data_IF_471928900475
#
_entry.id   IF_471928900475
#
_cell.length_a   1.000
_cell.length_b   1.000
_cell.length_c   1.000
_cell.angle_alpha   90.00
_cell.angle_beta   90.00
_cell.angle_gamma   90.00
#
_symmetry.space_group_name_H-M   'P 1'
#
loop_
_entity.id
_entity.type
_entity.pdbx_description
1 polymer ?
#
# COMPACT_ATOMS: atom_id res chain seq x y z
N UNK A 1 -1.99 50.14 -20.50
CA UNK A 1 -3.02 49.19 -19.57
C UNK A 1 -2.07 48.42 -18.44
N UNK A 2 -1.99 49.12 -17.23
CA UNK A 2 -1.08 47.92 -16.00
C UNK A 2 -1.87 46.72 -15.79
N UNK A 3 -1.19 45.27 -16.11
CA UNK A 3 -1.74 44.11 -15.61
C UNK A 3 -2.34 44.41 -13.87
N UNK A 4 -3.70 43.88 -13.75
CA UNK A 4 -3.75 44.09 -12.54
C UNK A 4 -4.12 42.29 -11.97
N UNK A 5 -2.74 42.27 -11.23
CA UNK A 5 -2.88 40.95 -10.63
C UNK A 5 -3.53 40.68 -9.76
N UNK A 6 -5.06 40.48 -9.57
CA UNK A 6 -5.74 39.71 -8.68
C UNK A 6 -4.92 38.67 -7.79
N UNK A 7 -4.25 38.95 -6.52
CA UNK A 7 -4.25 38.05 -5.27
C UNK A 7 -5.72 37.70 -4.72
N UNK A 8 -5.69 36.72 -5.23
CA UNK A 8 -7.24 35.86 -4.33
C UNK A 8 -6.05 35.72 -3.05
N UNK A 9 -6.28 36.88 -2.26
CA UNK A 9 -5.80 36.33 -0.80
C UNK A 9 -7.19 36.09 -0.31
N UNK A 10 -8.15 34.91 -0.27
CA UNK A 10 -8.97 34.26 0.70
C UNK A 10 -8.59 35.55 1.87
N UNK A 11 -9.89 36.25 2.00
CA UNK A 11 -10.19 37.46 3.27
C UNK A 11 -10.65 36.42 4.94
N UNK A 12 -9.97 35.40 4.19
CA UNK A 12 -9.83 34.66 6.30
C UNK A 12 -9.42 35.94 7.14
N UNK A 13 -10.35 36.05 7.75
CA UNK A 13 -9.73 37.04 9.25
C UNK A 13 -8.92 36.09 9.72
N UNK A 14 -7.81 36.27 9.91
CA UNK A 14 -6.48 35.30 10.74
C UNK A 14 -7.42 36.13 12.82
N UNK A 15 -7.99 34.00 12.67
CA UNK A 15 -8.71 34.21 14.14
C UNK A 15 -8.29 32.72 14.80
N UNK A 16 -7.16 32.67 15.96
CA UNK A 16 -7.68 31.70 16.32
C UNK A 16 -8.74 30.72 17.18
N UNK A 17 -8.61 29.79 16.07
CA UNK A 17 -9.56 28.44 16.24
C UNK A 17 -10.30 28.14 15.15
N UNK A 18 -9.67 28.55 13.94
CA UNK A 18 -9.82 27.84 12.88
C UNK A 18 -9.26 26.88 11.99
N UNK A 19 -8.20 26.18 13.43
CA UNK A 19 -7.22 25.25 13.02
C UNK A 19 -6.12 25.47 11.73
N UNK A 20 -5.83 26.61 11.55
CA UNK A 20 -5.22 27.61 10.82
C UNK A 20 -4.30 28.22 11.63
N UNK A 21 -2.56 27.78 11.60
CA UNK A 21 -1.94 28.81 12.08
C UNK A 21 -1.15 29.82 11.41
N UNK A 22 -1.90 30.92 12.00
CA UNK A 22 -1.68 32.71 10.98
C UNK A 22 -0.63 33.29 12.02
N UNK A 23 -0.02 34.44 11.15
CA UNK A 23 1.44 34.94 11.86
C UNK A 23 1.87 35.32 13.08
N UNK A 24 0.26 35.38 14.02
CA UNK A 24 0.44 35.74 14.99
C UNK A 24 -0.02 34.87 16.15
N UNK A 25 -0.12 33.28 15.91
CA UNK A 25 -0.40 32.22 16.60
C UNK A 25 0.79 30.98 16.50
N UNK A 26 0.59 30.28 17.58
CA UNK A 26 1.63 29.62 17.92
C UNK A 26 1.14 28.45 17.40
N UNK A 27 0.19 28.30 17.14
CA UNK A 27 -0.61 26.40 17.35
C UNK A 27 -2.23 26.98 17.12
N UNK A 28 -3.10 26.23 16.59
CA UNK A 28 -4.14 26.32 16.45
C UNK A 28 -5.16 24.71 16.37
N UNK A 29 -5.52 24.62 17.72
CA UNK A 29 -6.77 23.34 17.86
C UNK A 29 -8.26 23.63 17.43
N UNK A 30 -8.64 24.51 17.12
CA UNK A 30 -9.48 25.14 16.38
C UNK A 30 -10.40 25.32 17.48
N UNK A 31 -11.64 25.16 17.18
CA UNK A 31 -13.16 25.27 18.35
C UNK A 31 -12.47 24.93 19.89
N UNK A 32 -12.78 26.04 20.63
CA UNK A 32 -12.46 25.85 22.09
C UNK A 32 -12.93 24.33 22.75
N UNK A 33 -13.62 23.63 22.29
CA UNK A 33 -13.73 22.45 22.63
C UNK A 33 -12.68 21.52 22.41
N UNK A 34 -12.17 21.49 20.93
CA UNK A 34 -11.68 20.71 20.36
C UNK A 34 -10.08 21.17 21.63
N UNK A 35 -9.73 22.14 21.82
CA UNK A 35 -8.35 23.20 22.44
C UNK A 35 -8.51 22.81 24.03
N UNK A 36 -9.70 22.59 24.66
CA UNK A 36 -9.54 22.37 25.41
C UNK A 36 -9.68 20.65 26.21
N UNK A 37 -9.47 19.65 25.10
CA UNK A 37 -9.13 18.25 25.56
C UNK A 37 -7.39 18.35 24.84
N UNK A 38 -6.87 19.40 24.38
CA UNK A 38 -5.49 18.98 23.85
C UNK A 38 -4.73 20.00 25.02
N UNK A 39 -3.37 18.75 25.08
CA UNK A 39 -2.21 18.98 26.00
C UNK A 39 -1.04 19.96 25.36
N UNK A 40 -0.75 20.48 23.99
CA UNK A 40 -0.38 20.95 23.08
C UNK A 40 -0.89 22.25 22.91
N UNK A 41 -1.37 22.68 22.84
CA UNK A 41 -2.26 23.93 22.80
C UNK A 41 -3.64 24.51 23.11
N UNK A 42 -3.55 26.29 23.99
CA UNK A 42 -4.55 26.28 24.48
C UNK A 42 -5.25 27.24 24.11
N UNK A 43 -6.61 27.40 24.65
CA UNK A 43 -7.60 28.30 23.53
C UNK A 43 -7.81 29.73 23.02
N UNK A 44 -6.34 30.10 23.74
CA UNK A 44 -5.25 31.30 23.38
C UNK A 44 -4.72 31.29 21.99
N UNK A 45 -4.53 29.82 21.16
CA UNK A 45 -3.91 29.61 20.38
C UNK A 45 -2.20 30.21 20.84
N UNK A 46 -1.46 29.77 22.06
CA UNK A 46 -0.26 29.66 22.39
C UNK A 46 -0.07 28.55 23.08
N UNK A 47 1.40 28.04 23.27
CA UNK A 47 1.73 26.64 23.17
C UNK A 47 1.74 27.11 25.12
N UNK A 48 1.49 25.92 25.84
CA UNK A 48 1.84 25.90 27.87
C UNK A 48 3.38 25.20 27.55
N UNK A 49 3.95 25.49 28.49
CA UNK A 49 4.85 25.78 29.02
C UNK A 49 5.59 24.66 28.68
N UNK A 50 6.55 24.24 27.85
CA UNK A 50 7.12 22.76 27.36
C UNK A 50 6.59 22.10 26.17
N UNK A 51 5.85 22.65 25.52
CA UNK A 51 5.17 22.46 24.26
C UNK A 51 6.30 23.61 23.17
N UNK A 52 6.59 22.28 21.98
CA UNK A 52 6.99 23.00 21.22
C UNK A 52 6.55 22.98 19.75
N UNK A 53 5.43 22.32 19.95
CA UNK A 53 4.55 21.82 17.92
C UNK A 53 3.42 21.18 19.31
N UNK A 54 2.31 21.75 18.11
CA UNK A 54 1.23 20.86 18.11
C UNK A 54 0.23 20.06 17.19
N UNK A 55 0.16 20.62 15.86
CA UNK A 55 0.50 20.20 14.72
C UNK A 55 1.60 19.10 13.95
N UNK A 56 1.46 18.16 13.06
CA UNK A 56 2.64 17.43 12.45
C UNK A 56 3.09 16.06 12.92
N UNK A 57 2.55 15.07 12.22
CA UNK A 57 3.15 13.63 12.47
C UNK A 57 4.77 13.41 12.92
N UNK A 58 5.52 14.15 13.31
CA UNK A 58 6.93 14.49 14.11
C UNK A 58 6.71 15.62 15.61
N UNK A 59 5.41 15.67 15.56
CA UNK A 59 4.78 16.20 16.95
C UNK A 59 5.02 14.57 17.52
N UNK A 60 5.75 14.66 19.29
CA UNK A 60 5.07 13.82 19.73
C UNK A 60 5.56 13.80 20.83
N UNK A 61 3.69 14.11 22.22
CA UNK A 61 4.17 14.51 23.14
C UNK A 61 4.58 16.58 23.09
N UNK A 62 3.74 16.84 22.12
CA UNK A 62 4.20 18.14 22.26
C UNK A 62 5.52 18.75 22.20
N UNK A 63 6.18 17.55 22.03
CA UNK A 63 7.84 18.24 21.75
C UNK A 63 8.03 17.71 20.03
N UNK A 64 9.42 17.85 19.84
CA UNK A 64 9.96 17.35 18.91
C UNK A 64 10.24 15.59 18.78
N UNK A 65 9.81 15.04 17.85
CA UNK A 65 10.11 13.76 17.31
C UNK A 65 11.71 13.30 17.67
N UNK A 66 11.83 12.56 17.83
CA UNK A 66 13.45 11.72 18.05
C UNK A 66 13.55 11.65 16.88
N UNK A 67 14.96 11.54 16.20
CA UNK A 67 15.46 11.26 14.93
C UNK A 67 15.02 9.58 14.47
N UNK A 68 14.33 8.52 13.64
CA UNK A 68 13.50 7.64 13.18
C UNK A 68 12.61 7.09 14.10
N UNK A 69 11.82 8.04 14.81
CA UNK A 69 10.67 7.43 15.09
C UNK A 69 9.83 7.71 13.36
N UNK A 70 8.60 6.11 13.21
CA UNK A 70 7.79 6.24 11.92
C UNK A 70 6.86 7.14 12.07
N UNK A 71 6.53 8.17 11.11
CA UNK A 71 5.69 9.56 10.49
C UNK A 71 4.86 8.78 9.54
N UNK A 72 5.20 8.39 8.87
CA UNK A 72 4.81 7.20 7.38
C UNK A 72 4.90 6.22 7.39
N UNK A 73 3.91 5.39 7.85
CA UNK A 73 3.85 3.88 7.36
C UNK A 73 3.77 3.62 5.51
N UNK A 74 4.59 2.79 5.25
CA UNK A 74 4.14 1.86 3.83
C UNK A 74 2.75 1.69 3.64
N UNK A 75 2.12 2.56 2.53
CA UNK A 75 0.68 2.42 2.13
C UNK A 75 0.26 0.90 0.95
N UNK A 76 1.52 0.58 0.33
CA UNK A 76 1.30 -0.31 -1.00
C UNK A 76 2.71 -0.72 -1.25
N UNK A 77 2.79 -1.53 -2.36
CA UNK A 77 4.39 -2.60 -2.21
C UNK A 77 5.42 -1.72 -3.44
N UNK A 78 4.23 -0.09 -3.81
CA UNK A 78 5.44 0.62 -4.23
C UNK A 78 5.58 2.22 -3.91
N UNK A 79 5.58 1.88 -2.61
CA UNK A 79 5.47 2.80 -1.63
C UNK A 79 6.81 2.90 -0.12
N UNK A 80 7.48 3.67 0.07
CA UNK A 80 8.44 3.98 1.11
C UNK A 80 7.93 4.49 2.23
N UNK A 81 8.71 3.97 3.22
CA UNK A 81 7.95 4.42 4.77
C UNK A 81 9.14 5.48 4.86
N UNK A 82 8.61 6.87 5.52
CA UNK A 82 9.09 8.07 6.40
C UNK A 82 9.60 7.76 8.15
N UNK A 83 10.52 8.27 7.85
CA UNK A 83 10.88 8.75 9.27
C UNK A 83 11.23 9.94 9.63
N UNK A 84 10.79 10.44 11.08
CA UNK A 84 11.37 11.78 11.82
C UNK A 84 13.05 11.98 11.62
N UNK A 85 13.20 13.27 10.78
CA UNK A 85 14.86 13.37 11.06
C UNK A 85 15.36 13.71 12.20
N UNK A 86 14.23 14.02 13.35
CA UNK A 86 14.52 14.88 14.86
C UNK A 86 14.92 16.50 14.06
N UNK A 87 14.47 16.88 13.48
CA UNK A 87 14.61 18.51 12.77
C UNK A 87 13.77 19.19 12.94
N UNK A 88 12.51 18.61 12.51
CA UNK A 88 11.15 19.34 12.23
C UNK A 88 10.15 18.23 12.74
N UNK A 89 8.82 19.35 12.95
CA UNK A 89 7.46 18.68 13.45
C UNK A 89 6.44 18.58 12.63
N UNK A 90 7.08 17.93 11.11
CA UNK A 90 6.50 17.15 10.08
C UNK A 90 7.47 16.26 9.33
N UNK A 91 6.90 15.08 9.02
CA UNK A 91 7.35 14.13 8.66
C UNK A 91 7.74 14.78 7.09
N UNK A 92 8.99 14.21 6.88
CA UNK A 92 9.36 14.50 5.18
C UNK A 92 8.39 13.97 4.07
N UNK A 93 8.69 14.45 3.17
CA UNK A 93 7.91 14.39 1.79
C UNK A 93 7.85 13.03 1.62
N UNK A 94 6.39 12.08 0.67
CA UNK A 94 5.86 10.72 0.57
C UNK A 94 7.33 10.73 -0.38
N UNK A 95 8.03 9.82 0.05
CA UNK A 95 8.65 8.86 -1.54
C UNK A 95 8.46 7.72 -1.50
N UNK A 96 8.54 7.21 -2.54
CA UNK A 96 7.85 5.95 -3.00
C UNK A 96 8.79 5.40 -4.44
N UNK A 97 8.84 4.26 -4.41
CA UNK A 97 9.40 3.26 -5.46
C UNK A 97 9.67 4.26 -7.04
N UNK A 98 10.63 4.21 -7.11
CA UNK A 98 10.92 5.13 -9.12
C UNK A 98 9.96 4.60 -9.39
N UNK A 99 9.22 5.25 -9.96
CA UNK A 99 8.53 4.50 -11.73
C UNK A 99 9.62 3.37 -12.91
N UNK A 100 8.86 2.41 -13.16
CA UNK A 100 9.10 1.65 -13.65
C UNK A 100 9.81 0.49 -12.72
N UNK A 101 9.93 0.44 -11.64
CA UNK A 101 10.30 -0.71 -10.48
C UNK A 101 9.22 -1.75 -10.77
N UNK A 102 9.84 -2.93 -11.46
CA UNK A 102 8.84 -3.57 -10.83
C UNK A 102 8.12 -4.37 -9.69
N UNK A 103 6.51 -4.10 -10.14
CA UNK A 103 5.50 -4.64 -8.92
C UNK A 103 4.98 -5.73 -8.98
N UNK A 104 4.60 -6.21 -9.90
CA UNK A 104 4.14 -7.51 -10.19
C UNK A 104 5.02 -7.99 -11.65
N UNK A 105 4.23 -9.14 -12.17
CA UNK A 105 4.89 -10.17 -13.34
C UNK A 105 4.10 -9.12 -14.22
N UNK A 106 3.36 -8.50 -14.14
CA UNK A 106 2.48 -8.13 -15.57
C UNK A 106 2.62 -6.35 -15.07
N UNK A 107 3.07 -5.77 -14.13
CA UNK A 107 3.10 -4.37 -13.33
C UNK A 107 4.38 -3.42 -13.22
N UNK A 108 4.66 -2.13 -13.37
CA UNK A 108 5.51 -2.00 -12.71
C UNK A 108 5.00 -0.60 -11.79
N UNK A 109 5.42 -0.13 -10.76
CA UNK A 109 5.32 1.00 -9.72
C UNK A 109 5.18 2.89 -11.00
N UNK A 110 4.15 3.13 -10.61
CA UNK A 110 4.18 4.85 -11.64
C UNK A 110 3.08 5.44 -10.34
N UNK A 111 4.51 6.59 -9.95
CA UNK A 111 3.34 8.09 -9.09
C UNK A 111 3.21 6.96 -7.58
N UNK A 112 4.03 5.97 -7.30
CA UNK A 112 3.73 5.55 -5.76
C UNK A 112 2.75 4.33 -5.63
N UNK A 113 2.15 3.69 -7.14
CA UNK A 113 1.00 3.05 -7.37
C UNK A 113 1.37 1.48 -7.91
N UNK A 114 1.38 0.44 -7.91
CA UNK A 114 0.87 -0.70 -8.77
C UNK A 114 0.50 -0.72 -10.17
N UNK A 115 0.81 -0.63 -11.15
CA UNK A 115 -0.14 -0.44 -12.37
C UNK A 115 -0.98 -1.64 -12.89
N UNK A 116 -0.80 -2.42 -11.87
CA UNK A 116 -1.29 -4.00 -12.43
C UNK A 116 -3.46 -3.35 -11.91
N UNK A 117 -3.91 -4.03 -13.23
CA UNK A 117 -5.37 -3.74 -12.70
C UNK A 117 -5.62 -4.99 -11.90
N UNK A 118 -4.76 -6.09 -11.56
CA UNK A 118 -5.67 -7.23 -10.80
C UNK A 118 -5.47 -6.71 -9.28
N UNK A 119 -4.28 -6.02 -8.94
CA UNK A 119 -4.08 -5.73 -7.76
C UNK A 119 -4.61 -4.22 -7.82
N UNK A 120 -5.17 -3.80 -8.62
CA UNK A 120 -5.99 -2.69 -8.18
C UNK A 120 -7.78 -2.95 -8.33
N UNK A 121 -8.13 -4.05 -8.84
CA UNK A 121 -9.46 -4.62 -8.36
C UNK A 121 -9.48 -5.32 -7.29
N UNK A 122 -8.45 -5.73 -6.96
CA UNK A 122 -7.93 -6.62 -5.16
C UNK A 122 -8.40 -5.34 -4.06
N UNK A 123 -7.70 -4.25 -4.67
CA UNK A 123 -8.07 -3.15 -3.60
C UNK A 123 -9.17 -2.59 -3.35
N UNK A 124 -9.88 -2.82 -4.36
CA UNK A 124 -12.00 -2.12 -4.46
C UNK A 124 -12.17 -3.41 -3.91
N UNK A 125 -11.96 -4.58 -4.41
CA UNK A 125 -13.04 -5.75 -3.83
C UNK A 125 -12.78 -6.61 -3.33
N UNK A 126 -11.41 -6.97 -2.99
CA UNK A 126 -10.80 -7.59 -1.82
C UNK A 126 -9.78 -9.01 -2.86
N UNK A 127 -8.95 -9.65 -2.04
CA UNK A 127 -7.94 -10.45 -2.71
C UNK A 127 -8.24 -11.33 -4.00
N UNK A 128 -10.01 -11.69 -3.94
CA UNK A 128 -10.39 -12.90 -5.00
C UNK A 128 -10.47 -12.24 -6.29
N UNK A 129 -10.64 -11.06 -6.05
CA UNK A 129 -11.02 -9.94 -7.48
C UNK A 129 -9.47 -10.09 -8.60
N UNK A 130 -10.37 -10.55 -10.06
CA UNK A 130 -8.96 -10.48 -11.02
C UNK A 130 -9.55 -8.75 -11.84
N UNK A 131 -8.05 -8.68 -12.88
CA UNK A 131 -8.80 -7.71 -14.15
C UNK A 131 -9.85 -8.42 -14.48
N UNK A 132 -10.84 -7.35 -15.34
CA UNK A 132 -11.64 -8.04 -16.27
C UNK A 132 -11.47 -8.01 -17.68
N UNK A 133 -11.55 -9.53 -18.61
CA UNK A 133 -10.99 -9.16 -19.69
C UNK A 133 -11.31 -8.20 -20.53
N UNK A 134 -10.37 -8.10 -22.18
CA UNK A 134 -10.95 -6.90 -22.58
C UNK A 134 -12.64 -6.23 -23.17
N UNK A 135 -13.10 -7.65 -23.37
CA UNK A 135 -14.44 -7.71 -23.66
C UNK A 135 -15.04 -6.36 -22.38
N UNK A 136 -14.68 -6.52 -20.96
CA UNK A 136 -15.37 -6.41 -20.36
C UNK A 136 -15.38 -4.77 -20.48
N UNK A 137 -14.33 -4.20 -20.99
CA UNK A 137 -13.82 -2.75 -20.74
C UNK A 137 -15.01 -1.94 -22.17
N UNK A 138 -15.20 -2.78 -23.06
CA UNK A 138 -16.41 -1.79 -24.21
C UNK A 138 -17.80 -1.39 -23.49
N UNK A 139 -17.91 -1.20 -21.80
CA UNK A 139 -18.47 -0.59 -21.46
C UNK A 139 -18.09 0.44 -21.81
N UNK A 140 -16.91 0.84 -21.56
CA UNK A 140 -15.92 2.38 -22.05
C UNK A 140 -17.14 3.21 -22.56
N UNK A 141 -16.91 2.65 -23.89
CA UNK A 141 -17.66 3.37 -24.94
C UNK A 141 -18.97 4.06 -25.03
N UNK A 142 -19.86 3.46 -24.48
CA UNK A 142 -21.59 3.94 -23.52
C UNK A 142 -21.05 5.11 -23.40
N UNK A 143 -20.41 6.03 -22.44
CA UNK A 143 -20.19 7.22 -21.66
C UNK A 143 -21.79 7.25 -20.42
N UNK A 144 -21.38 6.31 -19.70
CA UNK A 144 -22.11 6.64 -18.42
C UNK A 144 -21.47 6.45 -17.58
N UNK A 145 -22.47 7.00 -16.37
CA UNK A 145 -21.35 6.53 -15.08
C UNK A 145 -20.60 5.34 -14.81
N UNK A 146 -20.82 3.99 -14.84
CA UNK A 146 -20.00 2.89 -15.11
C UNK A 146 -18.58 2.76 -16.17
N UNK A 147 -18.37 3.34 -17.34
CA UNK A 147 -18.14 3.36 -18.76
C UNK A 147 -18.32 4.45 -19.34
N UNK A 148 -17.08 5.11 -18.88
CA UNK A 148 -16.58 6.53 -19.75
C UNK A 148 -15.13 6.38 -19.03
N UNK A 149 -14.57 7.63 -20.35
CA UNK A 149 -13.05 8.13 -19.77
C UNK A 149 -12.65 9.13 -18.91
N UNK A 150 -13.84 10.35 -19.82
CA UNK A 150 -13.70 11.50 -19.60
C UNK A 150 -15.01 12.37 -18.43
N UNK A 151 -15.09 13.39 -18.19
CA UNK A 151 -15.96 14.03 -17.13
C UNK A 151 -16.09 15.38 -18.26
N UNK A 152 -16.81 15.74 -18.66
CA UNK A 152 -17.24 17.01 -19.29
C UNK A 152 -17.05 18.17 -17.95
N UNK A 153 -15.63 19.05 -17.39
CA UNK A 153 -16.20 19.88 -16.43
C UNK A 153 -16.95 21.09 -16.08
N UNK A 154 -17.84 21.13 -17.52
CA UNK A 154 -18.85 21.72 -17.04
C UNK A 154 -20.44 21.37 -16.95
N UNK A 155 -20.48 20.35 -17.33
CA UNK A 155 -21.96 19.72 -17.60
C UNK A 155 -21.83 18.53 -16.50
N UNK A 156 -20.50 17.80 -15.86
CA UNK A 156 -20.70 16.66 -15.10
C UNK A 156 -20.61 15.56 -15.67
N UNK A 157 -21.17 15.44 -17.42
CA UNK A 157 -21.71 14.02 -17.57
C UNK A 157 -19.99 13.38 -18.16
N UNK A 158 -20.55 12.03 -18.14
CA UNK A 158 -19.31 11.44 -18.47
C UNK A 158 -19.53 11.58 -20.18
N UNK A 159 -18.51 10.77 -20.75
CA UNK A 159 -17.79 11.36 -22.10
C UNK A 159 -17.35 9.96 -22.34
N UNK A 160 -17.89 9.27 -23.80
CA UNK A 160 -17.64 8.03 -23.91
C UNK A 160 -15.87 8.26 -24.24
N UNK A 161 -15.37 6.76 -24.42
CA UNK A 161 -13.58 6.27 -24.76
C UNK A 161 -13.93 6.56 -26.33
N UNK A 162 -13.08 6.58 -27.16
CA UNK A 162 -12.67 6.98 -27.94
C UNK A 162 -11.76 5.01 -27.84
N UNK A 163 -11.79 4.45 -29.32
CA UNK A 163 -11.74 3.09 -29.48
C UNK A 163 -9.98 2.83 -29.16
N UNK A 164 -9.36 3.34 -29.07
CA UNK A 164 -7.91 3.73 -28.06
C UNK A 164 -7.90 3.66 -27.17
N UNK A 165 -8.36 4.48 -26.53
CA UNK A 165 -8.71 4.76 -24.77
C UNK A 165 -9.55 3.87 -24.17
N UNK A 166 -10.45 2.70 -24.79
CA UNK A 166 -11.27 2.07 -23.67
C UNK A 166 -10.80 1.27 -22.14
N UNK A 167 -9.21 1.13 -22.42
CA UNK A 167 -8.55 0.65 -21.47
C UNK A 167 -8.11 1.55 -20.45
N UNK A 168 -8.51 2.33 -20.71
CA UNK A 168 -7.74 3.91 -19.82
C UNK A 168 -9.22 4.40 -19.19
N UNK A 169 -10.22 4.15 -19.69
CA UNK A 169 -11.46 4.60 -18.80
C UNK A 169 -12.21 4.11 -17.14
N UNK A 170 -12.82 3.43 -17.16
CA UNK A 170 -13.54 2.91 -15.74
C UNK A 170 -12.93 1.53 -15.61
N UNK A 171 -11.82 0.89 -14.60
CA UNK A 171 -11.46 -0.54 -14.09
C UNK A 171 -12.84 -1.01 -14.12
N UNK A 172 -12.35 -2.18 -14.71
CA UNK A 172 -13.18 -3.63 -14.62
C UNK A 172 -12.30 -4.74 -14.29
N UNK A 173 -13.52 -5.24 -13.53
CA UNK A 173 -13.02 -6.90 -12.27
C UNK A 173 -13.97 -7.48 -12.70
N UNK A 174 -13.36 -8.71 -12.28
CA UNK A 174 -14.00 -9.74 -12.68
C UNK A 174 -13.64 -11.03 -10.94
N UNK A 175 -14.47 -11.75 -10.78
CA UNK A 175 -14.82 -12.74 -9.48
C UNK A 175 -14.73 -12.48 -8.49
N UNK A 176 -15.60 -11.40 -8.06
CA UNK A 176 -16.28 -10.09 -7.48
C UNK A 176 -17.07 -11.06 -6.41
N UNK A 177 -16.33 -11.57 -4.84
CA UNK A 177 -17.80 -12.60 -4.39
C UNK A 177 -18.56 -11.93 -3.54
N UNK A 178 -17.92 -10.73 -2.73
CA UNK A 178 -18.21 -9.90 -1.79
C UNK A 178 -17.95 -8.66 -1.76
N UNK A 179 -19.20 -7.81 -1.33
CA UNK A 179 -18.98 -5.87 -1.63
C UNK A 179 -18.07 -5.92 -0.98
N UNK A 180 -17.29 -4.87 -0.75
CA UNK A 180 -16.97 -3.85 0.73
C UNK A 180 -17.67 -3.33 1.00
N UNK A 181 -17.73 -2.56 2.07
CA UNK A 181 -18.33 -1.28 2.72
C UNK A 181 -17.61 -0.35 1.38
N UNK A 182 -18.07 0.41 0.36
CA UNK A 182 -17.91 1.36 -0.37
C UNK A 182 -17.91 2.53 -0.03
N UNK A 183 -16.95 3.59 -0.48
CA UNK A 183 -17.05 5.02 -0.27
C UNK A 183 -18.28 5.35 -0.34
N UNK A 184 -18.86 6.21 0.66
CA UNK A 184 -20.51 7.64 0.55
C UNK A 184 -20.54 8.19 -0.86
N UNK A 185 -21.67 7.76 -1.46
CA UNK A 185 -22.09 7.95 -2.99
C UNK A 185 -21.49 7.11 -3.83
N UNK A 186 -20.45 6.08 -3.91
CA UNK A 186 -20.48 5.05 -4.56
C UNK A 186 -21.21 4.26 -4.72
N UNK A 187 -21.75 4.07 -5.97
CA UNK A 187 -22.64 2.63 -6.81
C UNK A 187 -21.46 2.08 -7.63
N UNK A 188 -22.06 0.40 -7.52
CA UNK A 188 -21.46 -0.85 -8.23
C UNK A 188 -22.57 -1.09 -9.60
N UNK A 189 -21.98 -1.84 -10.56
CA UNK A 189 -22.61 -2.23 -11.58
C UNK A 189 -22.08 -4.03 -11.56
N UNK A 190 -23.10 -4.63 -12.14
CA UNK A 190 -22.77 -5.90 -12.57
C UNK A 190 -23.59 -6.45 -13.74
N UNK A 191 -22.62 -6.53 -14.67
CA UNK A 191 -22.75 -6.56 -15.75
C UNK A 191 -22.43 -7.83 -16.95
N UNK A 192 -23.71 -8.88 -18.10
CA UNK A 192 -22.85 -9.82 -18.27
C UNK A 192 -22.40 -9.32 -19.75
N UNK A 193 -21.55 -9.24 -19.58
CA UNK A 193 -20.31 -8.78 -20.74
C UNK A 193 -19.97 -9.47 -22.01
N UNK A 194 -20.06 -9.83 -23.01
CA UNK A 194 -19.43 -11.36 -23.62
C UNK A 194 -19.47 -12.39 -22.87
N UNK A 195 -20.68 -12.86 -22.56
CA UNK A 195 -20.50 -14.17 -21.45
C UNK A 195 -20.07 -13.66 -20.27
N UNK A 196 -19.05 -13.01 -20.05
CA UNK A 196 -18.67 -12.58 -18.46
C UNK A 196 -19.04 -11.68 -17.68
N UNK A 197 -19.36 -12.02 -16.15
CA UNK A 197 -19.74 -11.16 -15.45
C UNK A 197 -18.54 -10.14 -14.91
N UNK A 198 -18.98 -8.87 -15.52
CA UNK A 198 -18.23 -7.66 -15.05
C UNK A 198 -18.39 -6.84 -14.53
N UNK A 199 -17.65 -6.38 -13.23
CA UNK A 199 -17.80 -5.26 -12.40
C UNK A 199 -17.25 -4.07 -12.34
N UNK A 200 -17.63 -3.36 -11.67
CA UNK A 200 -17.08 -1.94 -11.31
C UNK A 200 -17.73 -1.27 -10.87
N UNK A 201 -16.84 -0.02 -10.30
CA UNK A 201 -17.51 0.99 -9.70
C UNK A 201 -18.02 2.53 -10.20
N UNK A 202 -18.63 3.12 -9.77
CA UNK A 202 -19.73 4.51 -10.29
C UNK A 202 -18.13 5.55 -10.18
N UNK A 203 -18.19 6.80 -10.91
CA UNK A 203 -17.67 7.24 -11.22
C UNK A 203 -17.65 8.42 -9.28
N UNK A 204 -17.02 8.59 -8.41
CA UNK A 204 -17.31 9.23 -7.43
C UNK A 204 -17.46 10.87 -7.43
N UNK A 205 -18.50 11.48 -6.81
CA UNK A 205 -18.77 12.81 -7.22
C UNK A 205 -18.96 13.92 -6.26
N UNK A 206 -17.91 13.45 -5.22
CA UNK A 206 -17.43 14.32 -4.39
C UNK A 206 -16.11 15.10 -5.06
N UNK A 207 -15.82 16.32 -4.61
CA UNK A 207 -14.59 17.47 -4.61
C UNK A 207 -13.43 17.13 -4.27
N UNK A 208 -13.69 16.41 -3.27
CA UNK A 208 -11.86 16.32 -2.39
C UNK A 208 -11.98 14.58 -2.46
N UNK A 209 -11.92 13.49 -3.26
CA UNK A 209 -11.72 12.34 -2.61
C UNK A 209 -11.31 11.69 -4.13
N UNK A 210 -10.70 11.03 -4.02
CA UNK A 210 -9.75 10.00 -5.01
C UNK A 210 -10.85 9.20 -5.54
N UNK A 211 -10.81 9.13 -7.33
CA UNK A 211 -11.91 8.23 -7.93
C UNK A 211 -11.11 6.79 -7.98
N UNK A 212 -11.61 5.82 -7.16
CA UNK A 212 -11.03 4.83 -6.96
C UNK A 212 -11.16 3.69 -8.41
N UNK A 213 -12.02 4.26 -8.94
CA UNK A 213 -12.97 3.12 -9.79
C UNK A 213 -12.27 3.83 -11.68
N UNK A 214 -11.48 4.67 -11.83
CA UNK A 214 -10.53 4.79 -12.80
C UNK A 214 -9.34 4.18 -12.76
N UNK A 215 -8.87 3.47 -14.40
CA UNK A 215 -7.95 2.82 -14.66
C UNK A 215 -6.80 4.43 -13.98
N UNK A 216 -5.54 3.33 -13.08
CA UNK A 216 -4.62 4.68 -13.19
C UNK A 216 -3.61 4.45 -14.16
N UNK A 217 -3.33 6.02 -14.07
CA UNK A 217 -2.44 6.43 -14.77
C UNK A 217 -0.70 5.79 -14.77
N UNK A 218 -0.59 5.37 -15.39
CA UNK A 218 0.86 4.46 -15.54
C UNK A 218 0.36 3.10 -16.16
N UNK A 219 -0.55 2.80 -16.08
CA UNK A 219 -1.20 1.51 -16.83
C UNK A 219 -1.05 0.68 -18.11
N UNK A 220 -0.28 -0.35 -18.56
CA UNK A 220 -0.28 -0.32 -19.44
C UNK A 220 -1.78 -0.61 -20.43
N UNK A 221 -1.83 0.14 -21.92
CA UNK A 221 -3.23 -0.03 -22.48
C UNK A 221 -2.67 -0.40 -23.86
N UNK A 222 -1.72 -0.89 -24.31
CA UNK A 222 -1.35 -0.71 -25.61
C UNK A 222 0.14 -1.48 -25.95
N UNK A 223 0.83 -1.68 -26.92
CA UNK A 223 2.17 -2.66 -27.27
C UNK A 223 3.34 -1.00 -26.92
N UNK A 224 3.74 -0.83 -25.99
CA UNK A 224 4.87 0.57 -25.31
C UNK A 224 3.88 1.57 -24.82
N UNK A 225 2.84 1.25 -24.67
CA UNK A 225 2.05 2.60 -24.19
C UNK A 225 1.11 2.16 -22.81
N UNK A 226 1.06 3.31 -22.42
CA UNK A 226 0.32 3.04 -21.17
C UNK A 226 -1.12 4.37 -20.93
N UNK A 227 -1.88 4.35 -20.00
CA UNK A 227 -2.54 5.17 -19.71
C UNK A 227 -2.13 6.47 -18.90
N UNK A 228 -2.41 7.53 -19.64
CA UNK A 228 -1.88 8.86 -19.03
C UNK A 228 -3.02 9.85 -19.35
N UNK A 229 -3.37 10.29 -17.69
CA UNK A 229 -4.98 11.23 -17.67
C UNK A 229 -6.16 10.61 -18.42
N UNK A 230 -6.06 9.43 -18.67
CA UNK A 230 -7.35 8.31 -19.59
C UNK A 230 -7.24 8.44 -20.81
N UNK A 231 -6.22 8.73 -21.02
CA UNK A 231 -5.56 8.39 -22.70
C UNK A 231 -4.86 7.38 -23.14
N UNK A 232 -5.10 6.84 -23.74
CA UNK A 232 -3.48 5.89 -24.27
C UNK A 232 -2.68 6.36 -25.30
N UNK A 233 -1.83 7.30 -24.76
CA UNK A 233 -0.95 8.08 -25.40
C UNK A 233 0.34 8.06 -24.50
N UNK A 234 0.81 7.78 -23.43
CA UNK A 234 1.51 7.62 -22.56
C UNK A 234 2.76 6.50 -23.52
N UNK A 235 3.58 6.64 -23.30
CA UNK A 235 5.06 5.97 -23.89
C UNK A 235 5.20 5.23 -22.72
N UNK A 236 6.01 4.03 -22.47
CA UNK A 236 6.63 3.44 -21.93
C UNK A 236 8.19 3.75 -22.04
N UNK A 237 8.57 4.06 -23.15
CA UNK A 237 10.03 4.68 -23.02
C UNK A 237 10.18 6.25 -22.52
N UNK A 238 9.29 6.09 -22.12
CA UNK A 238 9.21 8.07 -21.63
C UNK A 238 9.29 7.65 -20.04
N UNK A 239 9.67 6.58 -19.39
CA UNK A 239 9.87 6.43 -18.26
C UNK A 239 11.04 5.99 -18.27
N UNK A 240 11.82 7.12 -17.33
CA UNK A 240 13.50 7.22 -17.35
C UNK A 240 13.63 6.20 -15.85
N UNK A 241 13.66 4.78 -16.09
CA UNK A 241 14.73 4.09 -14.84
C UNK A 241 15.95 3.96 -15.40
N UNK A 242 16.91 4.08 -14.17
CA UNK A 242 17.93 3.94 -14.38
C UNK A 242 18.32 3.33 -12.90
N UNK A 243 17.34 2.66 -12.24
CA UNK A 243 17.81 1.83 -10.49
C UNK A 243 17.86 0.34 -11.26
N UNK A 244 19.05 0.40 -11.68
CA UNK A 244 19.72 -0.90 -11.60
C UNK A 244 20.51 -1.61 -10.39
N UNK A 245 20.84 -2.71 -10.00
CA UNK A 245 20.76 -3.38 -9.08
C UNK A 245 22.09 -2.69 -8.40
N UNK A 246 22.94 -2.64 -9.12
CA UNK A 246 24.61 -1.94 -8.80
C UNK A 246 24.61 -0.57 -7.94
N UNK A 247 23.48 0.43 -8.58
CA UNK A 247 23.22 1.61 -8.76
C UNK A 247 23.30 1.58 -6.82
N UNK A 248 22.42 0.77 -6.17
CA UNK A 248 22.49 0.74 -4.90
C UNK A 248 23.10 -0.51 -4.10
N UNK A 249 23.87 -0.69 -4.83
CA UNK A 249 25.28 -2.16 -4.18
C UNK A 249 24.47 -2.98 -3.91
N UNK A 250 23.77 -3.51 -4.34
CA UNK A 250 22.28 -4.81 -4.64
C UNK A 250 21.91 -4.63 -2.82
N UNK A 251 21.97 -4.11 -2.09
CA UNK A 251 21.29 -3.70 -1.11
C UNK A 251 20.07 -2.58 -0.72
N UNK A 252 19.72 -1.97 -1.75
CA UNK A 252 18.56 -1.08 -1.84
C UNK A 252 17.68 -0.87 -3.35
N UNK A 253 16.71 -0.17 -3.16
CA UNK A 253 15.88 0.12 -4.29
C UNK A 253 16.14 1.93 -4.35
N UNK A 254 15.49 2.13 -5.47
CA UNK A 254 15.85 4.26 -5.60
C UNK A 254 14.36 4.01 -5.16
N UNK A 255 14.58 5.47 -4.72
CA UNK A 255 13.03 6.25 -4.50
C UNK A 255 12.53 7.12 -5.94
N UNK A 256 12.20 8.13 -5.89
CA UNK A 256 11.12 8.86 -6.97
C UNK A 256 11.81 10.00 -6.99
N UNK A 257 12.85 10.11 -6.28
CA UNK A 257 14.08 11.07 -6.18
C UNK A 257 15.33 10.91 -6.55
N UNK A 258 15.40 9.69 -7.15
CA UNK A 258 16.55 8.82 -7.56
C UNK A 258 17.40 8.27 -6.68
N UNK A 259 17.28 8.22 -5.53
CA UNK A 259 18.17 8.37 -4.21
C UNK A 259 17.94 6.94 -3.95
N UNK A 260 19.12 6.08 -3.54
CA UNK A 260 19.16 4.93 -2.70
C UNK A 260 17.98 5.06 -1.54
N UNK A 261 17.06 3.71 -1.33
CA UNK A 261 16.83 3.35 0.14
C UNK A 261 16.85 2.37 0.30
N UNK A 262 18.16 1.97 1.36
CA UNK A 262 18.71 1.06 1.44
C UNK A 262 18.43 -0.07 2.62
N UNK A 263 18.13 -0.88 2.18
CA UNK A 263 17.63 -2.03 2.93
C UNK A 263 17.89 -1.92 4.21
N UNK A 264 17.66 -2.71 5.55
CA UNK A 264 17.52 -2.50 7.25
C UNK A 264 19.31 -3.33 7.49
N UNK A 265 20.17 -1.83 7.81
CA UNK A 265 21.71 -2.97 8.12
C UNK A 265 22.53 -2.27 7.18
N UNK A 266 21.92 -1.04 5.77
CA UNK A 266 22.97 -0.34 5.14
C UNK A 266 22.53 1.05 5.39
N UNK A 267 23.91 1.98 4.84
CA UNK A 267 23.42 3.21 4.84
C UNK A 267 23.35 3.81 4.08
N UNK A 268 22.19 4.71 3.09
CA UNK A 268 22.35 5.96 2.05
C UNK A 268 23.63 6.32 2.22
N UNK A 269 24.32 7.36 0.74
CA UNK A 269 23.65 7.28 0.07
C UNK A 269 23.66 6.63 -1.33
N UNK A 270 24.54 5.21 -1.01
CA UNK A 270 24.98 3.93 -2.20
C UNK A 270 24.70 2.87 -1.18
N UNK A 271 24.79 2.52 0.20
CA UNK A 271 24.37 1.55 0.76
C UNK A 271 25.49 0.79 0.59
N UNK A 272 26.59 0.98 0.80
CA UNK A 272 27.93 0.47 1.09
C UNK A 272 28.54 0.30 2.36
N UNK A 273 28.05 1.09 3.10
CA UNK A 273 28.41 1.37 4.74
C UNK A 273 27.46 0.65 5.53
N UNK A 274 27.33 0.02 6.75
CA UNK A 274 26.60 -0.71 7.68
C UNK A 274 26.09 0.62 8.33
N UNK A 275 24.77 0.42 8.70
CA UNK A 275 23.90 1.47 8.82
C UNK A 275 22.70 1.14 9.38
N UNK A 276 21.69 2.00 10.03
CA UNK A 276 20.03 1.66 10.21
C UNK A 276 19.16 1.70 8.64
N UNK A 277 19.71 1.74 7.69
CA UNK A 277 19.02 1.49 6.54
C UNK A 277 18.08 2.67 6.13
N UNK A 278 17.18 2.95 5.09
CA UNK A 278 16.55 4.19 4.50
C UNK A 278 17.11 5.01 3.71
N UNK A 279 16.85 6.15 3.55
CA UNK A 279 17.24 6.96 2.33
C UNK A 279 17.74 8.42 2.94
N UNK A 280 18.39 8.86 2.16
CA UNK A 280 18.59 10.54 2.34
C UNK A 280 17.14 11.88 2.42
N UNK A 281 16.37 10.96 1.84
CA UNK A 281 15.16 11.70 1.54
C UNK A 281 14.11 11.37 2.77
N UNK A 282 13.93 9.85 3.29
CA UNK A 282 13.00 9.72 4.20
C UNK A 282 13.38 9.36 5.67
N UNK A 283 14.49 10.36 5.93
CA UNK A 283 15.03 10.21 7.18
C UNK A 283 15.49 9.04 7.49
N UNK A 284 16.20 8.70 9.10
CA UNK A 284 16.99 7.77 9.18
C UNK A 284 16.42 6.21 9.90
N UNK A 285 15.92 5.34 9.42
CA UNK A 285 15.05 4.55 10.54
C UNK A 285 16.13 4.26 11.92
N UNK A 286 14.81 3.96 12.80
CA UNK A 286 15.64 3.56 14.42
C UNK A 286 16.72 2.71 14.37
N UNK A 287 18.04 3.49 14.91
CA UNK A 287 19.16 2.63 14.80
C UNK A 287 19.29 1.83 15.82
N UNK A 288 18.63 1.28 16.93
CA UNK A 288 18.02 0.42 17.95
C UNK A 288 17.11 -0.88 17.14
N UNK A 289 18.01 -1.58 16.14
CA UNK A 289 16.94 -2.82 16.57
C UNK A 289 16.89 -3.30 18.09
N UNK A 290 15.18 -3.76 18.45
CA UNK A 290 15.05 -4.28 19.39
C UNK A 290 15.97 -5.78 18.56
N UNK A 291 17.08 -5.88 19.45
CA UNK A 291 17.67 -7.17 19.44
C UNK A 291 16.57 -8.16 20.16
N UNK A 292 15.92 -8.87 19.72
CA UNK A 292 15.01 -10.21 20.65
C UNK A 292 15.68 -10.91 21.09
N UNK A 293 16.35 -10.29 22.43
CA UNK A 293 17.20 -11.40 22.62
C UNK A 293 17.00 -12.40 23.27
N UNK A 294 17.01 -13.57 22.59
CA UNK A 294 16.15 -14.86 22.53
C UNK A 294 17.07 -15.62 23.62
N UNK A 295 16.00 -15.28 24.86
CA UNK A 295 17.24 -16.26 26.54
C UNK A 295 17.51 -17.67 25.80
N UNK A 296 18.50 -17.75 25.93
CA UNK A 296 19.34 -19.17 25.16
C UNK A 296 18.75 -20.51 25.82
N UNK A 297 18.14 -20.19 27.08
CA UNK A 297 17.61 -20.74 28.19
C UNK A 297 16.20 -21.26 27.07
N UNK A 298 15.50 -20.81 26.89
CA UNK A 298 14.18 -20.81 26.40
C UNK A 298 14.29 -21.99 25.11
N UNK A 299 15.24 -21.45 24.57
CA UNK A 299 15.70 -22.10 22.70
C UNK A 299 16.13 -23.80 23.60
N UNK A 300 17.30 -23.73 24.31
CA UNK A 300 17.92 -25.25 24.40
C UNK A 300 16.70 -25.97 25.40
N UNK A 301 15.70 -25.59 26.26
CA UNK A 301 14.50 -26.35 26.88
C UNK A 301 13.64 -26.57 25.74
N UNK A 302 13.34 -26.04 24.69
CA UNK A 302 12.51 -26.37 23.16
C UNK A 302 12.94 -26.96 22.40
N UNK A 303 14.51 -27.55 22.71
CA UNK A 303 15.19 -28.41 22.00
C UNK A 303 14.72 -29.93 23.05
N UNK A 304 15.31 -29.33 24.08
CA UNK A 304 15.25 -30.79 25.10
C UNK A 304 13.95 -31.38 24.85
N UNK A 305 12.99 -30.77 24.69
CA UNK A 305 11.32 -31.13 24.85
C UNK A 305 11.24 -31.54 23.63
N UNK A 306 11.42 -31.24 22.68
CA UNK A 306 11.13 -31.92 20.77
C UNK A 306 12.05 -33.19 20.78
N UNK A 307 13.55 -32.94 21.42
CA UNK A 307 14.26 -33.98 21.46
C UNK A 307 13.86 -35.36 22.48
N UNK A 308 12.78 -35.00 23.41
CA UNK A 308 12.34 -35.93 24.25
C UNK A 308 11.07 -36.39 23.54
N UNK A 309 10.47 -36.03 23.08
CA UNK A 309 9.06 -36.43 22.30
C UNK A 309 9.80 -36.98 21.32
N UNK A 310 10.69 -36.52 20.42
CA UNK A 310 10.94 -37.61 19.02
C UNK A 310 11.52 -38.70 19.80
N UNK A 311 12.44 -38.86 20.88
CA UNK A 311 12.52 -40.05 21.39
C UNK A 311 11.74 -41.12 21.64
N UNK A 312 10.60 -40.39 22.11
CA UNK A 312 9.38 -41.33 22.59
C UNK A 312 9.14 -42.26 21.76
N UNK A 313 8.52 -41.24 20.31
CA UNK A 313 8.01 -41.52 19.39
C UNK A 313 8.40 -42.78 18.54
N UNK A 314 9.97 -42.37 18.59
CA UNK A 314 10.98 -43.40 18.30
C UNK A 314 10.56 -45.26 19.06
N UNK A 315 10.81 -44.91 20.14
CA UNK A 315 10.76 -46.08 20.99
C UNK A 315 9.29 -46.68 20.82
N UNK A 316 8.29 -45.96 20.54
CA UNK A 316 6.86 -46.66 20.50
C UNK A 316 6.36 -46.92 18.67
N UNK A 317 7.52 -46.59 17.90
CA UNK A 317 7.09 -47.15 16.72
C UNK A 317 8.28 -48.33 16.79
N UNK A 318 9.73 -48.26 17.69
CA UNK A 318 10.49 -49.75 17.63
C UNK A 318 9.65 -50.83 18.37
N UNK A 319 8.65 -50.23 19.30
CA UNK A 319 8.14 -50.94 20.07
C UNK A 319 7.07 -52.11 18.94
N UNK A 320 6.00 -51.02 18.82
CA UNK A 320 5.03 -51.59 17.66
C UNK A 320 5.73 -52.34 16.92
N UNK A 321 7.14 -52.26 15.67
CA UNK A 321 7.90 -53.24 15.09
C UNK A 321 8.35 -54.47 15.76
N UNK A 322 8.35 -54.50 17.15
CA UNK A 322 9.18 -55.22 17.41
C UNK A 322 7.94 -56.77 17.67
N UNK A 323 6.40 -55.94 18.41
CA UNK A 323 5.33 -56.99 18.45
C UNK A 323 4.79 -57.55 17.60
N UNK A 324 5.00 -56.70 16.16
CA UNK A 324 4.37 -57.54 14.86
C UNK A 324 4.79 -58.93 14.36
N UNK A 325 6.44 -59.60 15.24
CA UNK A 325 6.97 -60.74 14.94
C UNK A 325 5.90 -61.40 15.96
N UNK A 326 4.88 -61.52 16.92
CA UNK A 326 4.45 -62.37 17.58
C UNK A 326 3.17 -62.92 17.09
N UNK A 327 2.35 -62.82 16.13
CA UNK A 327 1.85 -63.21 15.50
C UNK A 327 1.62 -64.68 15.10
N UNK A 328 1.98 -65.79 16.37
CA UNK A 328 1.49 -67.28 15.74
C UNK A 328 0.25 -67.39 14.73
N UNK A 329 0.48 -67.85 13.53
CA UNK A 329 -0.34 -68.20 12.66
C UNK A 329 -0.65 -69.88 12.90
N UNK A 330 -1.43 -70.23 13.43
CA UNK A 330 -2.43 -71.18 13.57
C UNK A 330 -2.47 -72.20 12.69
N UNK A 331 -1.90 -72.68 11.53
CA UNK A 331 -2.52 -73.77 10.61
C UNK A 331 -3.65 -74.46 10.81
N UNK A 332 -4.71 -74.48 10.45
CA UNK A 332 -5.79 -75.56 10.86
C UNK A 332 -5.94 -76.10 9.87
N UNK A 333 -5.46 -77.83 9.57
CA UNK A 333 -5.51 -78.75 8.92
C UNK A 333 -7.28 -79.16 8.33
N UNK A 334 -8.15 -78.50 7.81
CA UNK A 334 -9.54 -79.30 7.98
C UNK A 334 -8.79 -80.60 6.50
N UNK A 335 -9.19 -82.19 7.33
CA UNK A 335 -9.47 -82.99 6.30
C UNK A 335 -10.55 -82.84 5.77
N UNK A 336 -10.63 -83.33 4.45
CA UNK A 336 -11.72 -83.84 3.75
C UNK A 336 -11.65 -84.86 3.61
N UNK A 337 -12.92 -85.88 4.01
CA UNK A 337 -12.77 -87.11 3.88
C UNK A 337 -13.62 -87.55 2.51
N UNK A 338 -12.66 -88.22 1.28
CA UNK A 338 -13.31 -88.44 0.47
C UNK A 338 -14.14 -89.37 0.49
N UNK A 339 -15.63 -89.13 -0.78
CA UNK A 339 -16.64 -90.61 -1.10
C UNK A 339 -16.44 -92.04 -1.15
N UNK A 340 -17.18 -92.85 -0.55
CA UNK A 340 -17.70 -93.74 -1.15
C UNK A 340 -18.68 -94.04 -1.10
#
# INVERSE_FOLDING_TARGET
MTDIVYTNRTYSVARCGDNVVDETEQCDCGSFKRCYNDPCCKSDCTFPRGSSCDTGRCCVNCTQAAPGVLCRPIQNICDLPEYCTGSGFQCPDDFYLQDGTPCTEEGYCYHGNCTDRTMHCQEIFGEGALKGPDSCYSINERGHRFGHCRRAAMLFQPEACGPSDVQCGRLQCTNVTHLPQLQEHVGFHQSLISGVLCFGVDLHRATETTDVGLVRSGTPCGRGKFCLNTYCNGSISAIVYDCYPSKCSHRGVCNNAKNCHCHVGWDPPSCLHRGAGGSINSGPPPSKMRRVSQNIETVVYLRVVFGRLYAFLAAILFGVATNVRTIKTTVVNVETAEEK
#
